data_IF_743198214737
#
_entry.id   IF_743198214737
#
_cell.length_a   1.000
_cell.length_b   1.000
_cell.length_c   1.000
_cell.angle_alpha   90.00
_cell.angle_beta   90.00
_cell.angle_gamma   90.00
#
_symmetry.space_group_name_H-M   'P 1'
#
loop_
_entity.id
_entity.type
_entity.pdbx_description
1 polymer ?
#
# COMPACT_ATOMS: atom_id res chain seq x y z
N UNK A 1 42.78 -3.80 61.95
CA UNK A 1 42.83 -3.87 60.08
C UNK A 1 41.24 -3.56 60.16
N UNK A 2 40.91 -2.71 59.19
CA UNK A 2 39.41 -2.87 59.09
C UNK A 2 39.13 -2.60 57.85
N UNK A 3 38.45 -3.90 56.87
CA UNK A 3 38.62 -3.87 55.68
C UNK A 3 36.97 -3.26 55.18
N UNK A 4 37.08 -2.62 54.45
CA UNK A 4 36.26 -1.56 54.03
C UNK A 4 35.93 -2.19 52.46
N UNK A 5 34.61 -2.98 52.25
CA UNK A 5 34.13 -3.11 51.28
C UNK A 5 33.30 -2.08 50.49
N UNK A 6 33.75 -2.05 49.18
CA UNK A 6 32.87 -0.67 48.17
C UNK A 6 31.93 -1.96 47.42
N UNK A 7 30.89 -1.39 47.67
CA UNK A 7 29.83 -1.62 46.61
C UNK A 7 29.63 -0.88 45.66
N UNK A 8 29.85 -1.68 44.37
CA UNK A 8 29.38 -0.79 43.39
C UNK A 8 28.16 -0.68 43.06
N UNK A 9 27.42 0.08 42.20
CA UNK A 9 26.55 0.23 41.95
C UNK A 9 26.10 -0.16 40.75
N UNK A 10 25.95 -1.17 39.93
CA UNK A 10 25.79 -1.01 38.44
C UNK A 10 24.82 -0.81 37.97
N UNK A 11 24.33 1.24 37.28
CA UNK A 11 23.06 1.11 36.89
C UNK A 11 23.48 0.96 35.33
N UNK A 12 22.21 -0.30 35.41
CA UNK A 12 22.45 -1.04 33.89
C UNK A 12 20.96 0.37 33.76
N UNK A 13 21.91 1.22 32.21
CA UNK A 13 21.01 2.28 31.64
C UNK A 13 20.08 1.45 30.52
N UNK A 14 18.45 1.29 30.28
CA UNK A 14 18.17 0.54 29.39
C UNK A 14 17.74 1.46 28.62
N UNK A 15 18.62 1.50 27.33
CA UNK A 15 18.37 2.38 26.35
C UNK A 15 17.23 1.60 25.69
N UNK A 16 15.89 2.35 25.61
CA UNK A 16 14.74 2.03 24.78
C UNK A 16 15.67 2.69 23.13
N UNK A 17 15.65 1.56 22.61
CA UNK A 17 16.07 1.53 21.13
C UNK A 17 14.64 1.99 20.54
N UNK A 18 14.94 3.49 20.12
CA UNK A 18 13.55 4.07 19.23
C UNK A 18 14.16 3.29 17.39
N UNK A 19 13.04 2.39 17.62
CA UNK A 19 13.94 1.66 16.21
C UNK A 19 13.05 2.58 15.39
N UNK A 20 14.34 3.21 14.45
CA UNK A 20 14.42 3.62 13.40
C UNK A 20 13.34 3.11 12.35
N UNK A 21 12.41 3.77 12.08
CA UNK A 21 11.16 2.90 11.14
C UNK A 21 12.27 3.40 9.58
N UNK A 22 12.61 2.32 9.24
CA UNK A 22 13.62 2.26 7.87
C UNK A 22 12.44 2.50 6.79
N UNK A 23 13.15 3.26 5.64
CA UNK A 23 12.85 3.45 4.62
C UNK A 23 12.72 1.84 3.58
N UNK A 24 11.30 1.50 3.14
CA UNK A 24 11.60 0.39 2.19
C UNK A 24 11.08 0.67 0.80
N UNK A 25 11.56 -0.12 -0.18
CA UNK A 25 11.18 -0.54 -1.46
C UNK A 25 11.55 -2.30 -2.37
N UNK A 26 10.29 -2.32 -2.90
CA UNK A 26 10.05 -3.49 -3.49
C UNK A 26 10.25 -3.22 -5.21
N UNK A 27 10.74 -3.47 -5.62
CA UNK A 27 11.15 -3.41 -6.72
C UNK A 27 10.67 -4.64 -7.82
N UNK A 28 10.49 -5.58 -7.08
CA UNK A 28 10.27 -7.05 -7.81
C UNK A 28 11.14 -8.20 -8.54
N UNK A 29 12.54 -7.07 -9.12
CA UNK A 29 13.69 -7.06 -10.20
C UNK A 29 14.49 -8.62 -10.00
N UNK A 30 14.08 -9.27 -8.33
CA UNK A 30 14.79 -10.72 -8.44
C UNK A 30 13.43 -11.43 -7.66
N UNK A 31 12.29 -11.28 -8.46
CA UNK A 31 10.94 -12.05 -8.19
C UNK A 31 11.28 -13.03 -8.83
N UNK A 32 10.43 -14.13 -9.17
CA UNK A 32 10.48 -15.41 -10.33
C UNK A 32 9.41 -14.11 -10.78
N UNK A 33 9.60 -14.68 -12.51
CA UNK A 33 8.06 -14.61 -13.46
C UNK A 33 7.05 -15.47 -13.22
N UNK A 34 6.22 -15.65 -13.05
CA UNK A 34 4.46 -16.45 -13.12
C UNK A 34 4.46 -16.58 -11.09
N UNK A 35 5.47 -16.79 -10.46
CA UNK A 35 5.68 -16.87 -9.07
C UNK A 35 4.50 -15.25 -8.53
N UNK A 36 3.90 -15.74 -7.03
CA UNK A 36 3.78 -14.64 -6.33
C UNK A 36 5.18 -13.85 -5.66
N UNK A 37 5.22 -12.48 -5.42
CA UNK A 37 6.82 -12.00 -5.12
C UNK A 37 7.17 -12.67 -3.43
N UNK A 38 7.91 -12.46 -3.04
CA UNK A 38 8.84 -12.75 -2.26
C UNK A 38 8.35 -11.56 -1.04
N UNK A 39 8.02 -11.82 0.48
CA UNK A 39 7.73 -10.82 1.55
C UNK A 39 6.85 -10.27 1.64
N UNK A 40 5.07 -10.87 0.32
CA UNK A 40 4.01 -10.21 0.39
C UNK A 40 2.84 -11.93 1.00
N UNK A 41 1.89 -10.62 1.58
CA UNK A 41 0.65 -11.47 1.72
C UNK A 41 -0.12 -11.04 0.87
N UNK A 42 -1.26 -12.03 0.61
CA UNK A 42 -2.69 -11.65 0.16
C UNK A 42 -3.79 -12.08 0.61
N UNK A 43 -5.09 -10.82 0.46
CA UNK A 43 -6.26 -11.00 0.72
C UNK A 43 -6.95 -10.46 -0.06
N UNK A 44 -8.08 -10.59 0.74
CA UNK A 44 -9.62 -10.37 -0.06
C UNK A 44 -10.55 -9.59 0.64
N UNK A 45 -10.81 -7.99 0.13
CA UNK A 45 -11.97 -7.89 0.93
C UNK A 45 -13.39 -7.65 0.56
N UNK A 46 -14.59 -8.60 1.19
CA UNK A 46 -16.07 -8.49 0.15
C UNK A 46 -16.29 -9.93 -0.69
N UNK A 47 -17.08 -10.51 -1.84
CA UNK A 47 -17.17 -11.22 -2.34
C UNK A 47 -16.15 -11.52 -3.11
N UNK A 48 -16.61 -12.64 -3.92
CA UNK A 48 -15.95 -13.68 -5.16
C UNK A 48 -14.32 -13.89 -4.96
N UNK A 49 -13.43 -14.24 -5.96
CA UNK A 49 -12.73 -15.37 -5.51
C UNK A 49 -11.57 -14.53 -5.12
N UNK A 50 -10.55 -15.21 -4.28
CA UNK A 50 -9.17 -14.42 -4.21
C UNK A 50 -8.46 -13.75 -5.61
N UNK A 51 -7.86 -12.33 -5.38
CA UNK A 51 -6.87 -12.11 -6.57
C UNK A 51 -5.60 -13.30 -6.49
N UNK A 52 -5.25 -12.95 -7.88
CA UNK A 52 -3.84 -13.62 -8.53
C UNK A 52 -2.80 -12.89 -8.96
N UNK A 53 -2.09 -12.97 -7.57
CA UNK A 53 -0.68 -12.02 -7.64
C UNK A 53 0.48 -12.76 -8.04
N UNK A 54 0.98 -12.44 -9.15
CA UNK A 54 2.10 -12.98 -9.29
C UNK A 54 2.99 -11.95 -10.32
N UNK A 55 4.24 -11.94 -10.20
CA UNK A 55 5.42 -10.88 -11.09
C UNK A 55 5.48 -11.49 -12.28
N UNK A 56 5.63 -10.30 -12.84
CA UNK A 56 4.95 -10.40 -14.28
C UNK A 56 6.44 -9.41 -15.70
N UNK A 57 6.63 -9.64 -16.77
CA UNK A 57 7.38 -9.03 -17.27
C UNK A 57 6.54 -7.97 -18.28
N UNK A 58 6.69 -6.50 -17.74
CA UNK A 58 6.45 -5.41 -18.64
C UNK A 58 7.53 -4.72 -18.77
N UNK A 59 8.26 -4.75 -20.14
CA UNK A 59 9.25 -3.63 -20.81
C UNK A 59 8.76 -2.02 -21.01
N UNK A 60 7.46 -2.14 -20.66
CA UNK A 60 7.09 -0.44 -20.20
C UNK A 60 7.37 0.08 -18.82
N UNK A 61 7.66 -0.71 -18.12
CA UNK A 61 7.69 -0.44 -16.65
C UNK A 61 8.43 1.08 -16.32
N UNK A 62 8.35 1.53 -16.12
CA UNK A 62 9.20 2.99 -15.15
C UNK A 62 10.75 2.66 -14.85
N UNK A 63 10.71 1.53 -14.01
CA UNK A 63 12.12 0.98 -13.42
C UNK A 63 12.02 -0.62 -13.64
N UNK A 64 13.11 -0.98 -14.25
CA UNK A 64 12.99 -2.49 -14.57
C UNK A 64 12.28 -3.21 -15.63
N UNK A 65 12.05 -4.55 -15.13
CA UNK A 65 10.91 -4.93 -16.15
C UNK A 65 9.87 -5.91 -15.11
N UNK A 66 10.44 -6.30 -14.49
CA UNK A 66 9.37 -6.96 -13.67
C UNK A 66 8.69 -6.67 -12.89
N UNK A 67 7.20 -6.55 -12.62
CA UNK A 67 6.13 -5.65 -12.09
C UNK A 67 5.23 -6.98 -11.18
N UNK A 68 4.67 -6.36 -9.86
CA UNK A 68 3.92 -7.37 -9.59
C UNK A 68 1.98 -7.07 -10.12
N UNK A 69 1.33 -7.87 -10.77
CA UNK A 69 0.83 -8.13 -11.23
C UNK A 69 -0.45 -8.78 -9.94
N UNK A 70 -2.06 -7.86 -10.12
CA UNK A 70 -3.30 -8.55 -10.24
C UNK A 70 -3.95 -9.32 -11.63
N UNK A 71 -4.07 -10.34 -11.69
CA UNK A 71 -4.51 -10.88 -12.82
C UNK A 71 -5.79 -11.51 -13.11
N UNK A 72 -6.22 -12.04 -11.75
CA UNK A 72 -7.38 -12.81 -12.09
C UNK A 72 -8.64 -11.31 -12.55
N UNK A 73 -9.76 -11.91 -13.12
CA UNK A 73 -10.65 -11.25 -13.87
C UNK A 73 -12.11 -11.21 -13.56
N UNK A 74 -12.19 -12.19 -12.08
CA UNK A 74 -13.31 -12.23 -11.65
C UNK A 74 -13.80 -10.55 -11.23
N UNK A 75 -15.20 -10.77 -11.93
CA UNK A 75 -16.11 -9.64 -12.33
C UNK A 75 -17.09 -9.17 -10.76
N UNK A 76 -17.14 -10.18 -9.96
CA UNK A 76 -17.94 -10.02 -8.99
C UNK A 76 -17.72 -8.02 -8.45
N UNK A 77 -18.37 -7.59 -8.37
CA UNK A 77 -18.34 -5.53 -8.27
C UNK A 77 -17.81 -5.73 -6.52
N UNK A 78 -18.13 -6.25 -5.51
CA UNK A 78 -17.43 -5.86 -4.17
C UNK A 78 -16.63 -6.91 -3.78
N UNK A 79 -15.63 -6.96 -4.64
CA UNK A 79 -14.52 -7.52 -4.42
C UNK A 79 -13.03 -6.99 -4.48
N UNK A 80 -12.22 -6.94 -3.41
CA UNK A 80 -10.99 -6.22 -3.34
C UNK A 80 -9.94 -7.03 -3.17
N UNK A 81 -9.21 -7.66 -3.87
CA UNK A 81 -8.38 -8.48 -3.88
C UNK A 81 -7.08 -7.48 -3.22
N UNK A 82 -6.03 -7.84 -2.47
CA UNK A 82 -4.80 -6.89 -1.91
C UNK A 82 -3.79 -7.40 -1.68
N UNK A 83 -2.99 -6.86 -2.10
CA UNK A 83 -1.16 -7.46 -1.92
C UNK A 83 -0.26 -7.02 -0.47
N UNK A 84 -0.42 -7.44 0.30
CA UNK A 84 0.34 -6.40 1.58
C UNK A 84 1.98 -6.68 1.50
N UNK A 85 2.94 -5.60 1.85
CA UNK A 85 4.36 -6.08 2.10
C UNK A 85 4.22 -6.53 3.55
N UNK A 86 4.86 -7.70 4.32
CA UNK A 86 4.62 -8.25 5.25
C UNK A 86 5.27 -7.43 6.30
N UNK A 87 6.55 -6.56 6.29
CA UNK A 87 7.99 -5.57 6.77
C UNK A 87 7.72 -4.64 6.45
N UNK A 88 8.19 -4.02 6.31
CA UNK A 88 8.18 -2.84 8.24
C UNK A 88 6.47 -2.26 8.35
N UNK A 89 6.07 -2.32 9.41
CA UNK A 89 4.51 -1.54 9.48
C UNK A 89 5.45 -0.45 9.43
N UNK A 90 4.36 0.79 9.29
CA UNK A 90 4.32 2.35 9.28
C UNK A 90 3.02 3.02 10.03
N UNK A 91 3.45 3.94 10.95
CA UNK A 91 2.01 4.71 11.00
C UNK A 91 2.32 6.20 10.47
N UNK A 92 2.70 7.09 10.52
CA UNK A 92 3.41 8.16 9.62
C UNK A 92 4.07 7.84 8.60
N UNK A 93 3.93 7.75 7.28
CA UNK A 93 4.31 7.46 5.95
C UNK A 93 4.07 7.83 4.41
N UNK A 94 5.17 8.73 3.43
CA UNK A 94 4.75 8.44 2.45
C UNK A 94 4.92 7.42 1.70
N UNK A 95 4.37 6.87 0.90
CA UNK A 95 3.95 5.45 0.10
C UNK A 95 3.70 6.41 -1.12
N UNK A 96 4.45 5.37 -1.94
CA UNK A 96 4.39 5.69 -3.33
C UNK A 96 4.44 4.66 -4.40
N UNK A 97 3.61 4.43 -5.56
CA UNK A 97 3.92 3.08 -6.40
C UNK A 97 3.58 3.88 -7.99
N UNK A 98 4.66 2.91 -8.51
CA UNK A 98 3.68 3.04 -9.89
C UNK A 98 2.87 2.08 -10.15
N UNK A 99 1.62 2.51 -11.09
CA UNK A 99 0.77 1.31 -11.20
C UNK A 99 0.01 1.96 -12.86
N UNK A 100 -0.03 0.36 -13.29
CA UNK A 100 -0.56 0.88 -14.83
C UNK A 100 -1.98 0.13 -14.74
N UNK A 101 -3.29 0.51 -15.06
CA UNK A 101 -4.44 -0.30 -15.11
C UNK A 101 -4.27 -0.45 -16.39
N UNK A 102 -4.53 -2.17 -16.78
CA UNK A 102 -4.13 -2.89 -18.24
C UNK A 102 -5.45 -3.62 -18.52
N UNK A 103 -6.46 -3.51 -18.03
CA UNK A 103 -7.67 -4.27 -18.57
C UNK A 103 -8.71 -4.33 -17.37
N UNK A 104 -9.66 -3.94 -17.69
CA UNK A 104 -10.90 -4.44 -17.03
C UNK A 104 -12.05 -4.11 -17.43
N UNK A 105 -13.45 -4.87 -17.44
CA UNK A 105 -14.68 -4.56 -18.15
C UNK A 105 -15.57 -3.61 -16.87
N UNK A 106 -15.41 -4.59 -15.34
CA UNK A 106 -15.86 -3.52 -14.48
C UNK A 106 -15.43 -2.73 -13.90
N UNK A 107 -14.34 -2.84 -13.89
CA UNK A 107 -12.94 -1.67 -12.97
C UNK A 107 -12.03 -1.95 -13.65
N UNK A 108 -11.03 -0.71 -13.99
CA UNK A 108 -9.59 -0.89 -13.86
C UNK A 108 -9.01 0.18 -13.16
N UNK A 109 -8.84 -0.59 -11.72
CA UNK A 109 -8.34 0.59 -11.05
C UNK A 109 -6.89 0.08 -10.19
N UNK A 110 -5.86 1.08 -9.65
CA UNK A 110 -5.35 0.58 -8.72
C UNK A 110 -5.01 1.76 -7.63
N UNK A 111 -4.74 0.85 -6.54
CA UNK A 111 -4.68 1.49 -5.01
C UNK A 111 -3.48 1.15 -4.51
N UNK A 112 -3.33 2.10 -3.23
CA UNK A 112 -1.98 2.19 -2.10
C UNK A 112 -3.18 1.58 -0.96
N UNK A 113 -2.72 0.56 -0.11
CA UNK A 113 -3.06 0.34 1.19
C UNK A 113 -2.13 1.16 2.21
N UNK A 114 -2.37 1.69 2.92
CA UNK A 114 -1.81 1.75 4.74
C UNK A 114 -2.85 1.17 5.84
N UNK A 115 -1.96 1.53 6.76
CA UNK A 115 -2.70 1.38 8.22
C UNK A 115 -3.27 0.07 8.10
N UNK A 116 -2.97 -0.90 7.44
CA UNK A 116 -3.48 -2.26 7.06
C UNK A 116 -3.58 -2.99 8.53
N UNK A 117 -4.35 -3.43 8.91
CA UNK A 117 -4.10 -4.21 10.44
C UNK A 117 -4.67 -5.85 9.57
N UNK A 118 -5.34 -5.90 8.53
CA UNK A 118 -6.23 -7.12 8.24
C UNK A 118 -7.09 -7.06 7.02
N UNK A 119 -7.70 -8.04 6.72
CA UNK A 119 -8.49 -7.35 5.27
C UNK A 119 -9.42 -6.94 5.11
N UNK A 120 -10.19 -6.82 6.17
CA UNK A 120 -11.54 -5.66 6.65
C UNK A 120 -11.61 -4.49 7.36
N UNK A 121 -10.18 -4.20 7.50
CA UNK A 121 -9.86 -2.89 8.45
C UNK A 121 -8.38 -2.33 7.69
N UNK A 122 -8.47 -0.87 7.02
CA UNK A 122 -7.14 -0.47 6.49
C UNK A 122 -7.40 0.69 5.75
N UNK A 123 -7.05 1.33 5.35
CA UNK A 123 -7.45 3.01 4.22
C UNK A 123 -6.75 2.14 2.57
N UNK A 124 -7.42 2.66 2.34
CA UNK A 124 -6.90 2.38 0.90
C UNK A 124 -7.18 4.08 0.18
N UNK A 125 -6.05 4.70 -0.88
CA UNK A 125 -5.89 5.52 -1.59
C UNK A 125 -6.06 4.89 -3.56
N UNK A 126 -7.08 5.21 -4.01
CA UNK A 126 -7.09 4.61 -5.42
C UNK A 126 -7.65 5.52 -7.03
N UNK A 127 -6.79 5.24 -7.68
CA UNK A 127 -6.93 6.10 -9.00
C UNK A 127 -8.09 4.98 -9.93
N UNK A 128 -9.07 4.91 -10.81
CA UNK A 128 -9.38 4.37 -11.46
C UNK A 128 -9.68 4.85 -13.02
N UNK A 129 -9.51 4.05 -14.19
CA UNK A 129 -9.21 4.29 -15.44
C UNK A 129 -11.01 4.36 -16.15
N UNK A 130 -11.21 3.82 -15.59
CA UNK A 130 -12.82 3.57 -16.01
C UNK A 130 -13.71 4.82 -15.44
N UNK A 131 -13.60 5.45 -14.03
CA UNK A 131 -14.02 6.06 -13.71
C UNK A 131 -14.06 7.39 -13.64
N UNK A 132 -12.35 7.74 -14.28
CA UNK A 132 -11.79 8.91 -14.32
C UNK A 132 -11.79 9.92 -13.13
N UNK A 133 -11.36 8.72 -12.20
CA UNK A 133 -11.46 9.79 -10.75
C UNK A 133 -10.25 9.03 -9.19
N UNK A 134 -9.96 9.55 -8.48
CA UNK A 134 -9.08 8.96 -7.42
C UNK A 134 -9.61 9.03 -6.30
N UNK A 135 -10.11 8.50 -5.13
CA UNK A 135 -10.71 8.10 -3.95
C UNK A 135 -10.06 7.56 -2.94
N UNK A 136 -10.89 8.28 -1.88
CA UNK A 136 -9.86 7.82 -0.82
C UNK A 136 -10.88 7.00 0.75
N UNK A 137 -10.92 5.96 0.91
CA UNK A 137 -11.79 5.40 1.37
C UNK A 137 -10.99 4.76 2.49
N UNK A 138 -11.70 4.51 3.84
CA UNK A 138 -11.47 3.55 4.94
C UNK A 138 -12.53 2.08 5.09
N UNK A 139 -11.92 1.20 4.89
CA UNK A 139 -12.28 0.06 5.28
C UNK A 139 -13.01 -0.82 6.52
N UNK A 140 -13.50 -0.63 7.42
CA UNK A 140 -14.16 -1.10 8.88
C UNK A 140 -14.97 -1.92 8.86
N UNK A 141 -14.53 -3.23 9.57
CA UNK A 141 -14.99 -4.86 9.32
C UNK A 141 -15.63 -5.09 8.17
N UNK A 142 -14.78 -5.06 6.83
CA UNK A 142 -15.12 -4.76 5.54
C UNK A 142 -15.88 -4.26 4.70
N UNK A 143 -16.45 -3.19 5.23
CA UNK A 143 -17.39 -1.96 4.76
C UNK A 143 -16.21 -1.19 4.01
N UNK A 144 -16.35 -1.01 3.19
CA UNK A 144 -16.07 0.38 2.44
C UNK A 144 -16.74 1.79 2.15
N UNK A 145 -15.79 2.80 2.82
CA UNK A 145 -16.57 4.34 3.04
C UNK A 145 -15.45 5.10 2.31
N UNK A 146 -16.15 5.50 1.37
CA UNK A 146 -15.06 6.96 0.80
C UNK A 146 -15.56 8.31 1.75
N UNK A 147 -14.42 8.76 1.76
CA UNK A 147 -14.29 10.02 2.86
C UNK A 147 -14.29 10.98 1.74
N UNK A 148 -13.05 11.14 0.86
CA UNK A 148 -12.78 12.15 -0.03
C UNK A 148 -12.36 11.30 -1.36
N UNK A 149 -12.31 13.07 -2.08
CA UNK A 149 -11.97 12.35 -3.93
C UNK A 149 -12.08 13.46 -4.47
N UNK A 150 -11.27 13.22 -5.78
CA UNK A 150 -11.01 14.12 -6.86
C UNK A 150 -11.60 13.32 -8.40
N UNK A 151 -11.76 13.99 -9.33
CA UNK A 151 -12.60 14.20 -10.63
C UNK A 151 -11.48 14.24 -11.40
N UNK A 152 -10.63 13.71 -12.45
CA UNK A 152 -9.74 13.86 -13.13
C UNK A 152 -9.53 12.79 -13.84
N UNK A 153 -9.03 12.88 -15.25
CA UNK A 153 -8.32 12.07 -16.23
C UNK A 153 -7.58 10.67 -15.88
N UNK A 154 -7.76 10.02 -15.76
CA UNK A 154 -6.67 8.72 -14.86
C UNK A 154 -7.08 7.68 -16.26
N UNK A 155 -5.65 7.90 -16.99
CA UNK A 155 -5.45 7.12 -18.77
C UNK A 155 -5.24 5.51 -18.45
N UNK A 156 -6.06 4.73 -18.89
CA UNK A 156 -6.28 3.18 -19.07
C UNK A 156 -4.76 2.79 -20.15
N UNK A 157 -4.20 1.58 -19.80
CA UNK A 157 -2.70 1.37 -20.28
C UNK A 157 -1.96 2.18 -19.98
N UNK A 158 -1.78 3.56 -19.33
CA UNK A 158 -0.64 4.07 -18.79
C UNK A 158 -0.39 3.93 -17.12
N UNK A 159 1.14 4.23 -17.72
CA UNK A 159 1.83 4.40 -16.10
C UNK A 159 1.53 5.72 -15.35
N UNK A 160 1.07 5.28 -14.35
CA UNK A 160 0.94 6.14 -13.31
C UNK A 160 1.49 6.25 -11.99
N UNK A 161 1.65 7.90 -11.27
CA UNK A 161 2.60 7.69 -10.35
C UNK A 161 0.98 8.08 -9.38
N UNK A 162 0.77 7.44 -8.09
CA UNK A 162 -0.48 7.11 -7.15
C UNK A 162 0.89 6.98 -5.67
N UNK A 163 0.80 8.53 -4.98
CA UNK A 163 1.05 8.29 -3.38
C UNK A 163 0.24 9.15 -2.35
N UNK A 164 0.59 8.50 -1.19
CA UNK A 164 -0.18 8.67 -0.15
C UNK A 164 1.38 9.52 0.99
N UNK A 165 0.75 10.58 1.25
CA UNK A 165 1.06 11.38 2.36
C UNK A 165 -0.09 11.13 3.69
N UNK A 166 0.39 10.20 4.73
CA UNK A 166 -0.24 10.01 6.26
C UNK A 166 0.39 10.58 7.02
N UNK A 167 0.35 11.19 7.67
CA UNK A 167 0.56 11.38 9.01
C UNK A 167 -0.83 12.44 9.87
N UNK A 168 -0.40 11.59 11.30
CA UNK A 168 -1.44 11.76 12.38
C UNK A 168 -3.12 11.64 11.41
N UNK A 169 -3.95 12.47 11.62
CA UNK A 169 -5.07 12.73 10.77
C UNK A 169 -5.04 12.74 9.71
N UNK A 170 -4.22 13.40 9.02
CA UNK A 170 -4.09 14.17 7.51
C UNK A 170 -3.54 12.94 6.94
N UNK A 171 -4.19 13.43 5.40
CA UNK A 171 -3.69 12.01 4.47
C UNK A 171 -3.64 13.88 3.01
N UNK A 172 -2.58 13.22 2.05
CA UNK A 172 -2.69 14.31 0.82
C UNK A 172 -2.06 13.07 -0.03
N UNK A 173 -3.25 13.09 -0.94
CA UNK A 173 -3.17 11.80 -2.02
C UNK A 173 -2.60 12.68 -3.12
N UNK A 174 -1.22 12.09 -4.01
CA UNK A 174 -0.69 12.50 -5.18
C UNK A 174 -1.23 11.71 -6.27
N UNK A 175 -1.21 12.26 -7.46
CA UNK A 175 -1.70 11.36 -8.45
C UNK A 175 -0.91 12.44 -9.82
N UNK A 176 0.50 11.73 -10.25
CA UNK A 176 1.56 11.96 -11.34
C UNK A 176 1.87 13.44 -10.82
N UNK A 177 2.53 13.40 -9.31
CA UNK A 177 3.11 14.35 -8.78
C UNK A 177 2.56 15.35 -8.21
N UNK A 178 1.13 15.91 -8.83
CA UNK A 178 0.14 16.42 -8.08
C UNK A 178 -0.64 16.68 -6.69
N UNK A 179 -1.06 17.28 -5.82
CA UNK A 179 -1.88 16.59 -4.96
C UNK A 179 -3.25 17.01 -5.22
N UNK A 180 -3.64 15.74 -4.84
CA UNK A 180 -5.20 16.06 -5.88
C UNK A 180 -6.42 15.72 -4.83
N UNK A 181 -5.84 15.20 -3.37
CA UNK A 181 -6.87 15.36 -2.15
C UNK A 181 -6.14 15.86 -0.45
N UNK A 182 -6.81 16.25 -0.19
CA UNK A 182 -6.15 17.08 1.08
C UNK A 182 -7.31 16.09 2.17
N UNK A 183 -7.12 15.65 2.91
CA UNK A 183 -8.55 15.23 4.04
C UNK A 183 -7.92 14.56 4.92
N UNK A 184 -9.23 14.48 6.02
CA UNK A 184 -8.64 14.03 7.51
C UNK A 184 -9.30 12.84 7.80
N UNK A 185 -8.91 11.87 8.30
CA UNK A 185 -10.01 10.24 8.83
C UNK A 185 -9.15 10.17 9.80
N UNK A 186 -9.57 9.75 11.16
CA UNK A 186 -8.75 9.41 12.73
C UNK A 186 -9.51 8.02 12.96
N UNK A 187 -9.80 7.14 12.00
CA UNK A 187 -10.28 5.62 12.27
C UNK A 187 -9.26 4.58 12.61
N UNK A 188 -8.30 4.98 11.82
CA UNK A 188 -7.29 4.30 12.39
C UNK A 188 -5.74 4.56 12.25
N UNK A 189 -5.75 5.04 13.79
CA UNK A 189 -3.93 5.52 14.46
C UNK A 189 -2.70 4.59 14.79
N UNK A 190 -2.72 3.58 14.58
CA UNK A 190 -1.44 2.69 15.10
C UNK A 190 -1.14 2.31 13.56
N UNK A 191 0.35 2.09 13.50
CA UNK A 191 1.01 1.22 12.36
C UNK A 191 0.51 0.18 12.20
N UNK A 192 0.32 0.30 10.56
CA UNK A 192 0.61 -1.30 10.11
C UNK A 192 0.58 -1.12 8.68
N UNK A 193 0.76 -2.58 8.44
CA UNK A 193 1.26 -2.91 6.71
C UNK A 193 0.75 -2.10 5.59
N UNK A 194 1.53 -2.09 4.55
CA UNK A 194 1.49 -1.42 3.47
C UNK A 194 1.05 -2.04 2.38
N UNK A 195 0.72 -2.00 0.99
CA UNK A 195 0.83 -2.46 -0.17
C UNK A 195 -0.08 -2.33 -1.23
N UNK A 196 -0.50 -2.71 -2.64
CA UNK A 196 -1.42 -2.39 -2.93
C UNK A 196 -2.99 -3.33 -3.39
N UNK A 197 -3.63 -2.88 -4.36
CA UNK A 197 -5.05 -2.81 -4.05
C UNK A 197 -5.88 -2.86 -5.62
N UNK A 198 -6.86 -3.35 -5.90
CA UNK A 198 -7.78 -3.53 -6.75
C UNK A 198 -8.98 -3.74 -6.44
N UNK A 199 -9.69 -3.75 -7.59
CA UNK A 199 -11.07 -3.75 -7.95
C UNK A 199 -11.70 -4.67 -8.68
N UNK A 200 -12.68 -5.65 -8.27
CA UNK A 200 -13.49 -6.51 -9.29
C UNK A 200 -12.61 -6.88 -10.43
N UNK A 201 -12.89 -7.16 -11.19
CA UNK A 201 -12.05 -7.74 -12.29
C UNK A 201 -10.73 -7.23 -13.25
N UNK A 202 -10.18 -5.86 -12.44
CA UNK A 202 -9.41 -5.13 -13.00
C UNK A 202 -7.76 -5.36 -13.01
N UNK A 203 -7.27 -6.36 -14.10
CA UNK A 203 -6.07 -6.27 -14.52
C UNK A 203 -4.98 -4.93 -14.30
N UNK A 204 -3.72 -5.14 -13.12
CA UNK A 204 -3.27 -3.95 -12.87
C UNK A 204 -1.98 -4.41 -12.86
N UNK A 205 -0.87 -3.87 -12.74
CA UNK A 205 0.68 -3.45 -12.82
C UNK A 205 1.05 -2.68 -12.12
N UNK A 206 1.46 -3.23 -10.94
CA UNK A 206 2.42 -2.23 -10.10
C UNK A 206 4.33 -2.66 -10.14
N UNK A 207 4.61 -1.54 -10.12
CA UNK A 207 5.98 -1.28 -10.18
C UNK A 207 6.63 -0.53 -9.04
N UNK A 208 7.89 -0.38 -8.68
CA UNK A 208 8.53 0.53 -7.93
C UNK A 208 7.73 0.73 -6.95
N UNK A 209 7.11 0.00 -5.65
CA UNK A 209 6.58 0.62 -4.30
C UNK A 209 7.09 0.90 -3.67
N UNK A 210 7.55 1.66 -3.11
CA UNK A 210 8.19 2.45 -2.16
C UNK A 210 7.20 3.16 -0.64
N UNK A 211 8.04 3.18 0.55
CA UNK A 211 7.54 3.29 1.62
C UNK A 211 8.57 4.25 2.24
N UNK A 212 8.60 5.11 2.65
CA UNK A 212 9.26 6.25 3.52
C UNK A 212 8.62 6.76 4.71
N UNK A 213 9.20 6.77 5.69
CA UNK A 213 8.60 7.32 7.40
C UNK A 213 8.70 8.75 6.92
N UNK A 214 7.34 9.38 7.83
CA UNK A 214 7.65 10.91 7.83
C UNK A 214 7.49 10.82 9.07
N UNK A 215 8.55 11.98 9.46
CA UNK A 215 9.21 12.64 10.92
C UNK A 215 8.23 13.55 11.15
#
# INVERSE_FOLDING_TARGET
MRLRILVGLLVLGGGIALGETMSATWDFQKDQVGAPPAGFSFGKTGRGRPGRWVVVDDASAPSGSHVLAQVDTDTTDYRFPVAVANEPLFKDVRLEVRCKPVSGKGDQACGLVFRYRDENNYYVARANALEDNVRLYHVVNGNRRQFAGWNGKVAGQTWHALAIEARGDQFHVLFDGNVVIDAKDDTFKDAGKVGVWTKADSVTHFAALSAKPLG
#
